data_IF_429955507380
#
_entry.id   IF_429955507380
#
_cell.length_a   1.000
_cell.length_b   1.000
_cell.length_c   1.000
_cell.angle_alpha   90.00
_cell.angle_beta   90.00
_cell.angle_gamma   90.00
#
_symmetry.space_group_name_H-M   'P 1'
#
loop_
_entity.id
_entity.type
_entity.pdbx_description
1 polymer ?
#
# COMPACT_ATOMS: atom_id res chain seq x y z
N UNK A 1 -9.75 -3.80 16.21
CA UNK A 1 -8.15 -3.45 15.40
C UNK A 1 -8.81 -2.04 14.81
N UNK A 2 -9.94 -1.44 14.69
CA UNK A 2 -10.34 -0.50 14.02
C UNK A 2 -10.17 1.10 14.59
N UNK A 3 -9.92 1.43 16.29
CA UNK A 3 -10.00 2.40 17.38
C UNK A 3 -8.54 3.01 16.44
N UNK A 4 -7.58 2.43 16.31
CA UNK A 4 -6.60 3.25 15.56
C UNK A 4 -6.40 3.71 14.08
N UNK A 5 -7.08 3.67 13.11
CA UNK A 5 -7.14 4.14 12.27
C UNK A 5 -8.45 4.94 11.96
N UNK A 6 -8.04 6.65 11.21
CA UNK A 6 -8.58 6.97 11.14
C UNK A 6 -9.31 6.44 9.28
N UNK A 7 -10.68 7.01 9.43
CA UNK A 7 -11.37 6.62 7.98
C UNK A 7 -12.10 7.93 7.23
N UNK A 8 -11.49 7.86 5.82
CA UNK A 8 -12.37 8.96 5.22
C UNK A 8 -13.30 7.87 4.03
N UNK A 9 -14.21 8.23 3.67
CA UNK A 9 -15.19 7.95 3.29
C UNK A 9 -15.07 8.68 1.82
N UNK A 10 -15.73 7.95 0.66
CA UNK A 10 -16.25 8.66 -0.58
C UNK A 10 -17.59 8.52 -0.36
N UNK A 11 -18.07 9.49 -0.89
CA UNK A 11 -19.75 9.81 -1.39
C UNK A 11 -19.81 10.41 -2.36
N UNK A 12 -20.66 9.65 -3.59
CA UNK A 12 -21.23 10.10 -5.15
C UNK A 12 -22.78 9.60 -4.82
N UNK A 13 -23.51 10.85 -5.27
CA UNK A 13 -24.90 10.52 -5.02
C UNK A 13 -25.11 10.21 -3.88
N UNK A 14 -24.73 10.48 -2.84
CA UNK A 14 -25.34 10.09 -1.24
C UNK A 14 -24.76 8.85 -1.24
N UNK A 15 -23.99 7.64 -1.97
CA UNK A 15 -23.74 6.89 -1.95
C UNK A 15 -22.38 6.49 -1.48
N UNK A 16 -21.85 5.93 -0.69
CA UNK A 16 -20.38 5.31 -0.19
C UNK A 16 -20.01 4.61 -1.64
N UNK A 17 -18.76 4.99 -2.02
CA UNK A 17 -18.07 4.54 -3.24
C UNK A 17 -16.88 4.24 -3.23
N UNK A 18 -16.19 4.72 -1.93
CA UNK A 18 -14.96 3.94 -1.65
C UNK A 18 -14.17 4.15 0.13
N UNK A 19 -13.43 4.02 0.60
CA UNK A 19 -12.78 4.32 1.59
C UNK A 19 -11.13 4.35 1.41
N UNK A 20 -10.73 5.14 2.68
CA UNK A 20 -9.42 5.14 3.03
C UNK A 20 -9.00 4.82 4.33
N UNK A 21 -8.28 4.00 5.11
CA UNK A 21 -7.85 4.03 5.92
C UNK A 21 -6.38 4.45 6.74
N UNK A 22 -6.21 5.83 7.39
CA UNK A 22 -4.90 6.25 7.75
C UNK A 22 -4.24 5.73 8.68
N UNK A 23 -3.14 5.14 9.30
CA UNK A 23 -2.98 5.03 10.72
C UNK A 23 -2.24 6.32 10.96
N UNK A 24 -2.07 6.86 12.59
CA UNK A 24 -2.20 8.20 13.13
C UNK A 24 -0.67 7.65 13.87
N UNK A 25 0.64 8.20 13.97
CA UNK A 25 1.75 8.07 14.69
C UNK A 25 1.38 9.79 14.86
N UNK A 26 2.67 10.28 15.83
CA UNK A 26 2.84 11.47 16.29
C UNK A 26 3.52 12.36 16.12
N UNK A 27 4.72 11.86 14.92
CA UNK A 27 5.17 12.91 13.93
C UNK A 27 4.82 11.97 12.24
N UNK A 28 4.31 11.19 12.14
CA UNK A 28 4.05 10.66 10.52
C UNK A 28 1.85 10.21 10.92
N UNK A 29 1.85 10.19 9.57
CA UNK A 29 0.63 9.25 9.41
C UNK A 29 0.48 8.38 8.08
N UNK A 30 -0.49 7.68 7.57
CA UNK A 30 0.34 6.92 6.67
C UNK A 30 -0.65 6.47 5.84
N UNK A 31 -1.14 5.78 4.56
CA UNK A 31 -2.15 4.68 4.02
C UNK A 31 -2.13 3.52 4.64
N UNK A 32 -2.79 3.16 5.02
CA UNK A 32 -2.72 1.43 5.03
C UNK A 32 -3.38 0.82 4.02
N UNK A 33 -4.82 0.92 4.19
CA UNK A 33 -6.07 0.28 3.24
C UNK A 33 -6.71 1.25 2.27
N UNK A 34 -7.16 0.80 1.13
CA UNK A 34 -7.97 2.17 0.23
C UNK A 34 -8.60 0.48 -0.59
N UNK A 35 -10.01 0.76 -0.55
CA UNK A 35 -10.80 0.17 -1.53
C UNK A 35 -11.96 1.17 -2.26
N UNK A 36 -12.29 0.64 -3.70
CA UNK A 36 -13.14 1.48 -4.32
C UNK A 36 -14.58 0.45 -4.64
N UNK A 37 -15.47 1.18 -4.58
CA UNK A 37 -16.73 0.38 -5.69
C UNK A 37 -15.98 0.13 -7.35
N UNK A 38 -16.52 -0.38 -8.01
CA UNK A 38 -16.32 -0.64 -9.14
C UNK A 38 -16.98 0.32 -9.98
N UNK A 39 -18.34 1.17 -9.60
CA UNK A 39 -18.73 1.92 -10.02
C UNK A 39 -18.04 3.57 -9.70
N UNK A 40 -17.06 3.35 -8.91
CA UNK A 40 -16.69 4.97 -8.28
C UNK A 40 -16.29 5.45 -9.41
N UNK A 41 -16.49 6.66 -9.63
CA UNK A 41 -15.97 7.65 -10.84
C UNK A 41 -14.52 7.89 -10.63
N UNK A 42 -13.91 8.44 -11.81
CA UNK A 42 -12.15 8.54 -11.78
C UNK A 42 -12.08 9.77 -11.48
N UNK A 43 -10.95 9.72 -10.21
CA UNK A 43 -10.24 10.61 -9.54
C UNK A 43 -10.89 10.72 -8.31
N UNK A 44 -11.62 9.53 -7.95
CA UNK A 44 -12.02 9.17 -6.53
C UNK A 44 -10.55 8.84 -5.36
N UNK A 45 -9.99 8.05 -5.93
CA UNK A 45 -8.75 7.64 -5.33
C UNK A 45 -7.76 8.73 -4.74
N UNK A 46 -7.65 9.78 -5.88
CA UNK A 46 -6.94 11.26 -5.50
C UNK A 46 -7.44 12.06 -4.59
N UNK A 47 -8.98 12.03 -4.40
CA UNK A 47 -9.61 12.81 -3.77
C UNK A 47 -9.53 12.19 -2.27
N UNK A 48 -9.59 11.29 -2.07
CA UNK A 48 -9.55 10.29 -0.77
C UNK A 48 -7.76 10.84 -0.13
N UNK A 49 -7.02 10.52 -0.78
CA UNK A 49 -5.42 10.87 -0.30
C UNK A 49 -5.31 12.21 -0.21
N UNK A 50 -5.59 13.02 -0.96
CA UNK A 50 -5.37 14.55 -1.11
C UNK A 50 -6.64 15.01 0.48
N UNK A 51 -7.61 14.63 0.82
CA UNK A 51 -8.28 14.62 1.46
C UNK A 51 -7.49 14.56 3.20
N UNK A 52 -6.82 13.10 3.12
CA UNK A 52 -6.31 12.85 4.34
C UNK A 52 -4.52 13.28 4.42
N UNK A 53 -4.34 13.83 3.35
CA UNK A 53 -3.33 14.61 3.32
C UNK A 53 -3.11 15.90 4.32
N UNK A 54 -4.49 16.37 3.66
CA UNK A 54 -4.90 17.93 4.42
C UNK A 54 -5.21 18.04 5.62
N UNK A 55 -6.05 16.95 6.00
CA UNK A 55 -5.84 16.33 7.37
C UNK A 55 -5.04 16.31 8.06
N UNK A 56 -3.88 15.43 8.11
CA UNK A 56 -2.95 15.51 8.66
C UNK A 56 -1.85 16.83 8.72
N UNK A 57 -1.96 18.20 7.22
CA UNK A 57 -1.40 18.96 7.62
C UNK A 57 -1.74 20.10 8.46
N UNK A 58 -3.40 19.57 8.53
CA UNK A 58 -4.49 20.90 9.79
C UNK A 58 -3.82 20.22 11.31
N UNK A 59 -3.25 19.10 11.58
CA UNK A 59 -2.87 18.68 12.35
C UNK A 59 -1.04 18.91 13.10
N UNK A 60 -0.70 19.54 12.07
CA UNK A 60 0.85 20.06 11.85
C UNK A 60 1.90 18.35 12.12
N UNK A 61 1.24 17.27 11.37
CA UNK A 61 1.73 16.30 11.14
C UNK A 61 2.75 16.17 9.93
N UNK A 62 4.39 16.11 10.48
CA UNK A 62 5.70 16.55 9.54
C UNK A 62 5.32 15.38 7.68
N UNK A 63 5.08 14.57 8.23
CA UNK A 63 5.16 13.82 6.89
C UNK A 63 3.88 12.69 6.47
N UNK A 64 3.16 11.69 5.58
CA UNK A 64 2.51 11.44 4.98
C UNK A 64 2.86 10.38 3.97
N UNK A 65 2.98 9.23 5.04
CA UNK A 65 3.18 7.99 4.30
C UNK A 65 2.31 7.38 3.02
N UNK A 66 2.84 7.59 1.74
CA UNK A 66 2.09 6.60 0.53
C UNK A 66 2.11 5.13 1.01
N UNK A 67 2.75 4.75 1.37
CA UNK A 67 3.25 3.39 1.44
C UNK A 67 4.07 2.66 0.65
N UNK A 68 4.87 1.83 0.59
CA UNK A 68 6.19 1.56 -0.44
C UNK A 68 5.70 1.21 -1.72
N UNK A 69 6.54 1.59 -2.79
CA UNK A 69 5.69 0.68 -4.41
C UNK A 69 7.21 0.12 -4.48
N UNK A 70 6.43 -1.62 -4.72
CA UNK A 70 7.33 -2.52 -5.24
C UNK A 70 8.57 -1.98 -6.02
N UNK A 71 9.90 -1.98 -5.74
CA UNK A 71 10.84 -2.35 -7.31
C UNK A 71 10.98 -1.00 -8.56
N UNK A 72 10.33 -0.12 -8.01
CA UNK A 72 10.25 1.30 -8.53
C UNK A 72 11.43 1.89 -8.44
N UNK A 73 12.39 2.44 -9.87
CA UNK A 73 13.49 3.28 -9.42
C UNK A 73 14.49 2.60 -8.98
N UNK A 74 14.80 1.31 -9.64
CA UNK A 74 16.09 0.86 -9.87
C UNK A 74 16.51 0.65 -11.35
N UNK A 75 16.26 2.25 -11.95
CA UNK A 75 17.21 2.97 -12.78
C UNK A 75 18.56 2.87 -12.91
N UNK A 76 19.04 2.61 -11.32
CA UNK A 76 20.80 2.24 -11.39
C UNK A 76 20.76 1.40 -9.98
N UNK A 77 20.91 -0.12 -10.64
CA UNK A 77 20.91 -1.10 -9.62
C UNK A 77 22.61 -1.14 -9.59
N UNK A 78 22.74 -0.92 -7.92
CA UNK A 78 23.66 -1.01 -6.78
C UNK A 78 24.60 -2.02 -6.67
N UNK A 79 24.16 -3.12 -7.14
CA UNK A 79 24.52 -4.88 -6.78
C UNK A 79 23.98 -5.27 -7.59
N UNK A 80 24.38 -6.59 -7.92
CA UNK A 80 23.98 -8.07 -8.84
C UNK A 80 22.78 -8.43 -8.42
N UNK A 81 22.33 -8.50 -7.19
CA UNK A 81 21.10 -8.35 -6.90
C UNK A 81 20.11 -7.91 -6.60
N UNK A 82 20.49 -6.46 -7.00
CA UNK A 82 19.64 -5.86 -7.70
C UNK A 82 19.04 -5.51 -8.79
N UNK A 83 19.85 -6.04 -9.70
CA UNK A 83 20.24 -6.61 -11.25
C UNK A 83 19.05 -7.87 -11.16
N UNK A 84 19.55 -8.54 -10.70
CA UNK A 84 18.48 -9.77 -10.90
C UNK A 84 16.85 -9.76 -10.17
N UNK A 85 17.36 -8.84 -9.55
CA UNK A 85 15.94 -8.44 -8.73
C UNK A 85 14.76 -7.69 -9.75
N UNK A 86 15.50 -6.82 -10.44
CA UNK A 86 14.59 -5.76 -11.83
C UNK A 86 14.59 -7.02 -12.53
N UNK A 87 15.41 -7.85 -12.95
CA UNK A 87 15.10 -8.17 -14.29
C UNK A 87 14.00 -9.63 -14.18
N UNK A 88 14.04 -10.04 -12.65
CA UNK A 88 12.85 -11.28 -12.67
C UNK A 88 10.92 -10.23 -12.18
N UNK A 89 11.14 -8.93 -11.88
CA UNK A 89 10.29 -8.44 -11.74
C UNK A 89 9.81 -7.73 -12.83
N UNK A 90 10.42 -6.96 -13.58
CA UNK A 90 9.80 -7.40 -14.97
C UNK A 90 9.37 -8.11 -15.90
N UNK A 91 9.14 -9.38 -15.85
CA UNK A 91 8.85 -10.82 -16.10
C UNK A 91 7.95 -11.34 -15.89
N UNK A 92 7.37 -10.85 -14.31
CA UNK A 92 6.03 -11.24 -13.72
C UNK A 92 4.96 -10.72 -13.85
N UNK A 93 4.40 -11.33 -14.54
CA UNK A 93 2.65 -10.49 -14.95
C UNK A 93 2.01 -9.94 -13.60
N UNK A 94 1.91 -10.86 -12.18
CA UNK A 94 1.04 -9.94 -11.65
C UNK A 94 1.60 -8.27 -11.19
N UNK A 95 2.68 -8.16 -11.27
CA UNK A 95 3.42 -6.63 -10.59
C UNK A 95 3.69 -5.81 -11.85
N UNK A 96 2.66 -5.80 -13.02
CA UNK A 96 2.43 -4.63 -14.33
C UNK A 96 1.73 -3.88 -13.51
N UNK A 97 1.09 -3.84 -12.36
CA UNK A 97 0.02 -2.84 -11.78
C UNK A 97 1.12 -1.99 -10.83
N UNK A 98 2.26 -2.56 -10.53
CA UNK A 98 3.03 -1.77 -10.35
C UNK A 98 3.33 0.17 -10.74
N UNK A 99 3.27 -0.10 -11.91
CA UNK A 99 3.26 1.24 -12.84
C UNK A 99 2.15 2.00 -11.98
N UNK A 100 0.93 1.55 -12.96
CA UNK A 100 -0.49 2.56 -12.44
C UNK A 100 -0.38 2.86 -10.89
N UNK A 101 -0.06 1.76 -9.96
CA UNK A 101 -0.27 2.49 -8.49
C UNK A 101 1.11 3.20 -8.05
N UNK A 102 2.20 3.66 -8.98
CA UNK A 102 3.97 4.40 -9.33
C UNK A 102 2.82 5.80 -9.81
N UNK A 103 2.79 5.60 -10.61
CA UNK A 103 2.18 6.96 -11.45
C UNK A 103 1.14 8.02 -10.35
N UNK A 104 0.31 6.65 -10.10
CA UNK A 104 -1.09 7.78 -8.65
C UNK A 104 -0.31 7.92 -7.75
N UNK A 105 0.36 7.04 -6.73
CA UNK A 105 1.50 7.89 -5.86
C UNK A 105 2.38 9.04 -6.36
N UNK A 106 2.91 8.72 -7.37
CA UNK A 106 3.57 10.27 -8.03
C UNK A 106 3.02 11.72 -7.98
N UNK A 107 1.72 11.13 -9.02
CA UNK A 107 1.20 12.87 -8.72
C UNK A 107 0.69 13.59 -7.92
N UNK A 108 1.28 13.32 -6.02
CA UNK A 108 1.62 13.91 -5.05
C UNK A 108 2.56 14.20 -5.03
N UNK A 109 3.52 14.25 -5.82
CA UNK A 109 5.03 14.71 -5.59
C UNK A 109 5.78 14.03 -4.40
N UNK A 110 5.85 12.85 -4.17
CA UNK A 110 6.28 12.50 -2.67
C UNK A 110 8.17 12.65 -2.91
N UNK A 111 8.70 13.00 -1.86
CA UNK A 111 9.60 12.43 -1.22
C UNK A 111 10.19 10.36 -1.36
N UNK A 112 10.85 10.29 -2.21
CA UNK A 112 10.74 8.80 -2.59
C UNK A 112 12.30 8.21 -1.49
N UNK A 113 11.85 7.31 -0.62
CA UNK A 113 12.76 6.62 0.12
C UNK A 113 12.77 5.26 0.02
N UNK A 114 14.36 4.91 -0.01
CA UNK A 114 14.52 3.53 -0.40
C UNK A 114 14.25 2.66 0.82
N UNK A 115 13.58 1.66 0.96
CA UNK A 115 12.94 0.27 1.53
C UNK A 115 13.72 -0.72 1.38
N UNK A 116 14.64 -1.19 2.39
CA UNK A 116 15.63 -1.81 2.53
C UNK A 116 15.01 -3.41 3.37
N UNK A 117 15.62 -4.81 3.11
CA UNK A 117 15.23 -6.30 3.67
C UNK A 117 16.69 -6.15 4.48
N UNK A 118 16.27 -6.17 5.47
CA UNK A 118 17.90 -6.49 6.65
C UNK A 118 17.79 -7.78 6.57
N UNK A 119 18.75 -9.02 6.95
CA UNK A 119 18.59 -10.42 6.72
C UNK A 119 19.87 -10.63 8.21
N UNK A 120 19.78 -11.15 8.53
CA UNK A 120 20.77 -12.39 9.63
C UNK A 120 21.91 -12.74 8.54
N UNK A 121 23.11 -12.11 9.16
CA UNK A 121 24.45 -12.72 8.28
C UNK A 121 24.54 -14.20 8.41
N UNK A 122 25.04 -14.40 7.10
CA UNK A 122 25.03 -16.17 6.57
C UNK A 122 23.56 -16.29 6.22
N UNK A 123 22.29 -15.31 5.97
CA UNK A 123 21.21 -16.16 5.36
C UNK A 123 21.36 -15.78 4.01
N UNK A 124 20.40 -16.07 3.13
CA UNK A 124 20.47 -15.99 1.90
C UNK A 124 19.37 -15.34 1.46
N UNK A 125 19.19 -14.71 0.16
CA UNK A 125 18.08 -13.50 -0.03
C UNK A 125 16.69 -14.59 -0.21
N UNK A 126 16.79 -15.87 -0.67
CA UNK A 126 15.90 -16.99 -1.47
C UNK A 126 15.00 -17.28 0.11
N UNK A 127 15.77 -17.48 1.08
CA UNK A 127 14.98 -18.00 2.27
C UNK A 127 14.01 -16.91 2.72
N UNK A 128 14.51 -15.75 3.12
CA UNK A 128 13.91 -14.69 3.19
C UNK A 128 12.92 -13.94 2.70
N UNK A 129 13.09 -14.24 1.17
CA UNK A 129 11.94 -14.30 0.36
C UNK A 129 10.87 -15.00 0.39
N UNK A 130 11.17 -16.63 0.86
CA UNK A 130 10.10 -17.57 0.93
C UNK A 130 9.27 -17.47 2.02
N UNK A 131 9.92 -16.42 3.32
CA UNK A 131 9.52 -16.12 4.37
C UNK A 131 8.32 -15.03 4.58
N UNK A 132 8.96 -14.39 3.62
CA UNK A 132 7.86 -12.86 3.60
C UNK A 132 7.00 -13.24 2.54
N UNK A 133 6.96 -14.25 1.83
CA UNK A 133 6.09 -14.66 0.49
C UNK A 133 5.03 -15.51 1.20
N UNK A 134 5.26 -16.67 2.18
CA UNK A 134 4.41 -17.06 3.30
C UNK A 134 3.45 -16.11 4.02
N UNK A 135 3.87 -15.24 4.80
CA UNK A 135 3.54 -14.26 5.64
C UNK A 135 2.32 -13.32 5.10
N UNK A 136 3.28 -12.55 3.97
CA UNK A 136 2.13 -11.69 3.06
C UNK A 136 0.98 -12.43 2.73
N UNK A 137 1.09 -13.58 2.35
CA UNK A 137 -0.32 -14.39 1.36
C UNK A 137 -1.15 -14.37 2.33
N UNK A 138 -2.70 -14.67 1.66
CA UNK A 138 -3.48 -14.54 2.43
C UNK A 138 -3.90 -15.91 3.15
N UNK A 139 -4.08 -15.97 4.48
CA UNK A 139 -4.28 -17.07 4.75
C UNK A 139 -5.73 -17.48 4.81
N UNK A 140 -5.70 -18.71 3.71
CA UNK A 140 -7.28 -19.25 3.52
C UNK A 140 -7.99 -19.26 4.51
N UNK A 141 -7.59 -19.37 6.03
CA UNK A 141 -8.25 -19.75 7.26
C UNK A 141 -8.98 -19.13 7.59
N UNK A 142 -9.52 -17.67 7.16
CA UNK A 142 -10.69 -17.07 7.74
C UNK A 142 -12.18 -17.05 7.08
N UNK A 143 -12.61 -17.83 6.02
CA UNK A 143 -13.74 -18.19 6.09
C UNK A 143 -14.27 -19.40 6.97
N UNK A 144 -14.58 -19.15 8.22
CA UNK A 144 -15.82 -20.03 8.78
C UNK A 144 -16.23 -18.70 10.05
N UNK A 145 -17.24 -17.62 9.88
CA UNK A 145 -17.85 -16.71 10.75
C UNK A 145 -18.49 -16.48 9.50
N UNK A 146 -19.94 -16.81 10.31
CA UNK A 146 -21.14 -16.66 10.13
C UNK A 146 -21.73 -17.51 9.22
N UNK A 147 -22.29 -18.40 8.99
CA UNK A 147 -23.38 -18.36 8.80
C UNK A 147 -24.30 -19.03 9.83
N UNK A 148 -25.41 -18.16 10.30
CA UNK A 148 -26.49 -18.19 11.38
C UNK A 148 -27.12 -18.92 10.48
N UNK A 149 -27.93 -19.59 11.30
CA UNK A 149 -29.08 -20.32 10.96
C UNK A 149 -30.08 -19.56 10.87
N UNK A 150 -30.78 -19.00 9.06
CA UNK A 150 -31.69 -18.53 9.03
C UNK A 150 -33.42 -19.54 9.80
N UNK A 151 -33.94 -19.57 11.16
CA UNK A 151 -35.64 -19.68 10.59
C UNK A 151 -36.26 -18.30 10.44
#
# INVERSE_FOLDING_TARGET
FLPRYRTYLARHEGQIVGFLCVWQGTTAHGLDMMRLLPNAPDGVMQKLVCAAITAAAKLDIQRFSLAAVPFYGLDKPRSLTEVCANLFFARCPKWHDAHGLFRLKNSFRPEWQPMFLCLPRGSTGLTAWVDIHRLVRPQKNAQKVGRGPGT
#
